data_IF_646784325157
#
_entry.id   IF_646784325157
#
_cell.length_a   1.000
_cell.length_b   1.000
_cell.length_c   1.000
_cell.angle_alpha   90.00
_cell.angle_beta   90.00
_cell.angle_gamma   90.00
#
_symmetry.space_group_name_H-M   'P 1'
#
loop_
_entity.id
_entity.type
_entity.pdbx_description
1 polymer ?
#
# COMPACT_ATOMS: atom_id res chain seq x y z
N UNK A 1 -8.51 6.90 -7.11
CA UNK A 1 -7.43 7.06 -7.85
C UNK A 1 -7.94 6.46 -8.89
N UNK A 2 -7.68 6.27 -10.18
CA UNK A 2 -7.83 5.28 -11.26
C UNK A 2 -7.16 3.80 -11.12
N UNK A 3 -7.11 2.88 -10.80
CA UNK A 3 -6.76 1.68 -10.42
C UNK A 3 -5.91 1.14 -12.12
N UNK A 4 -6.49 1.90 -12.74
CA UNK A 4 -5.10 1.30 -14.82
C UNK A 4 -4.42 2.30 -14.19
N UNK A 5 -4.07 3.61 -13.21
CA UNK A 5 -2.41 4.12 -12.94
C UNK A 5 -1.65 2.68 -12.21
N UNK A 6 -2.47 2.49 -11.18
CA UNK A 6 -1.57 1.87 -10.11
C UNK A 6 -0.81 0.16 -10.99
N UNK A 7 -2.04 -0.01 -11.72
CA UNK A 7 -1.56 -1.46 -12.35
C UNK A 7 -0.66 -1.34 -13.17
N UNK A 8 -0.47 -0.26 -14.40
CA UNK A 8 0.70 0.06 -14.97
C UNK A 8 2.24 0.13 -14.27
N UNK A 9 1.76 0.62 -13.37
CA UNK A 9 3.15 1.01 -12.21
C UNK A 9 3.46 0.02 -11.57
N UNK A 10 2.66 -1.13 -11.09
CA UNK A 10 3.05 -2.26 -10.81
C UNK A 10 3.55 -2.96 -12.01
N UNK A 11 2.99 -2.88 -12.80
CA UNK A 11 3.87 -3.91 -14.45
C UNK A 11 5.30 -3.10 -14.79
N UNK A 12 5.37 -1.42 -14.40
CA UNK A 12 6.84 -1.68 -14.28
C UNK A 12 8.01 -1.82 -13.98
N UNK A 13 7.15 -2.55 -12.52
CA UNK A 13 8.57 -2.25 -11.91
C UNK A 13 8.48 -4.14 -11.52
N UNK A 14 7.48 -4.52 -12.21
CA UNK A 14 7.34 -6.48 -12.08
C UNK A 14 8.89 -6.59 -13.55
N UNK A 15 8.93 -6.02 -14.70
CA UNK A 15 9.73 -5.71 -15.41
C UNK A 15 10.98 -5.39 -14.89
N UNK A 16 11.30 -4.12 -14.03
CA UNK A 16 12.90 -3.65 -13.47
C UNK A 16 12.78 -4.95 -12.85
N UNK A 17 12.12 -5.75 -12.30
CA UNK A 17 12.24 -6.62 -10.95
C UNK A 17 13.02 -8.09 -11.88
N UNK A 18 12.32 -8.35 -13.08
CA UNK A 18 12.81 -9.16 -13.78
C UNK A 18 13.69 -9.09 -14.51
N UNK A 19 14.80 -7.70 -14.86
CA UNK A 19 15.49 -7.29 -15.73
C UNK A 19 14.97 -7.28 -17.15
N UNK A 20 13.87 -7.46 -17.35
CA UNK A 20 13.14 -7.14 -18.43
C UNK A 20 12.75 -6.03 -19.23
N UNK A 21 13.57 -5.58 -20.51
CA UNK A 21 14.00 -4.27 -20.88
C UNK A 21 12.59 -3.82 -21.77
N UNK A 22 12.62 -2.43 -22.45
CA UNK A 22 11.94 -1.93 -23.43
C UNK A 22 11.88 -2.53 -24.15
N UNK A 23 13.09 -3.31 -25.09
CA UNK A 23 13.74 -3.50 -26.03
C UNK A 23 12.81 -5.33 -26.32
N UNK A 24 12.43 -5.89 -25.80
CA UNK A 24 12.05 -7.05 -25.40
C UNK A 24 10.68 -6.93 -25.30
N UNK A 25 10.07 -6.27 -24.61
CA UNK A 25 8.90 -5.15 -24.38
C UNK A 25 8.12 -5.43 -25.93
N UNK A 26 8.94 -4.80 -26.84
CA UNK A 26 9.03 -4.32 -27.69
C UNK A 26 8.61 -5.06 -28.73
N UNK A 27 9.83 -6.14 -28.65
CA UNK A 27 9.89 -7.20 -29.15
C UNK A 27 8.23 -8.36 -29.31
N UNK A 28 8.21 -8.36 -28.27
CA UNK A 28 7.01 -9.13 -27.80
C UNK A 28 5.70 -8.63 -28.14
N UNK A 29 5.56 -7.28 -28.32
CA UNK A 29 4.81 -6.52 -28.44
C UNK A 29 4.69 -6.21 -30.44
N UNK A 30 5.15 -6.55 -30.34
CA UNK A 30 5.98 -5.76 -32.39
C UNK A 30 5.91 -4.70 -32.80
N UNK A 31 6.15 -4.07 -31.61
CA UNK A 31 6.55 -2.12 -31.65
C UNK A 31 7.89 -1.92 -31.67
N UNK A 32 7.88 -0.79 -31.62
CA UNK A 32 9.07 0.15 -31.71
C UNK A 32 9.26 0.47 -30.30
N UNK A 33 10.36 0.24 -29.72
CA UNK A 33 10.71 0.58 -28.55
C UNK A 33 10.26 2.25 -27.73
N UNK A 34 10.15 3.44 -28.80
CA UNK A 34 9.75 4.17 -28.49
C UNK A 34 8.06 4.44 -28.32
N UNK A 35 7.40 3.46 -29.19
CA UNK A 35 5.96 3.24 -29.04
C UNK A 35 6.03 2.43 -27.81
N UNK A 36 6.32 1.76 -26.68
CA UNK A 36 6.86 0.98 -25.47
C UNK A 36 6.50 1.88 -24.84
N UNK A 37 7.97 3.00 -24.98
CA UNK A 37 7.75 4.10 -24.39
C UNK A 37 6.66 5.38 -23.98
N UNK A 38 5.84 5.59 -24.83
CA UNK A 38 4.89 6.52 -25.23
C UNK A 38 3.84 5.25 -24.29
N UNK A 39 3.49 4.37 -24.62
CA UNK A 39 2.46 3.21 -24.25
C UNK A 39 2.89 3.31 -21.99
N UNK A 40 3.53 2.81 -22.04
CA UNK A 40 4.10 3.23 -20.61
C UNK A 40 3.66 4.92 -20.18
N UNK A 41 3.97 5.88 -20.80
CA UNK A 41 3.72 7.16 -20.34
C UNK A 41 2.28 7.65 -20.43
N UNK A 42 1.64 7.52 -21.43
CA UNK A 42 0.28 7.36 -21.55
C UNK A 42 -0.58 6.96 -20.70
N UNK A 43 -0.10 5.11 -20.03
CA UNK A 43 -1.00 4.21 -19.36
C UNK A 43 -2.05 4.13 -20.41
N UNK A 44 -1.99 3.83 -21.32
CA UNK A 44 -3.24 3.28 -22.10
C UNK A 44 -2.70 2.06 -22.87
N UNK A 45 -3.38 1.00 -22.35
CA UNK A 45 -3.02 0.09 -22.37
C UNK A 45 -4.54 -1.24 -23.25
N UNK A 46 -4.14 -1.93 -24.33
CA UNK A 46 -5.33 -2.80 -24.28
C UNK A 46 -5.16 -3.92 -23.55
N UNK A 47 -6.12 -4.66 -23.17
CA UNK A 47 -5.87 -6.20 -22.64
C UNK A 47 -5.24 -7.07 -23.15
N UNK A 48 -5.52 -6.71 -24.50
CA UNK A 48 -4.44 -8.06 -24.96
C UNK A 48 -2.82 -7.38 -25.05
N UNK A 49 -2.42 -6.12 -24.91
CA UNK A 49 -1.31 -6.12 -24.69
C UNK A 49 -0.59 -6.30 -23.40
N UNK A 50 -1.43 -6.09 -22.46
CA UNK A 50 -1.32 -6.42 -20.96
C UNK A 50 -0.68 -8.04 -20.88
N UNK A 51 -1.76 -8.28 -21.45
CA UNK A 51 -2.33 -9.59 -21.13
C UNK A 51 -0.48 -10.53 -22.01
N UNK A 52 -0.20 -10.52 -23.30
CA UNK A 52 0.79 -10.22 -23.90
C UNK A 52 2.73 -9.70 -23.05
N UNK A 53 2.59 -9.23 -21.99
CA UNK A 53 3.65 -8.39 -21.16
C UNK A 53 3.39 -9.56 -20.05
N UNK A 54 2.59 -9.87 -19.76
CA UNK A 54 2.14 -10.69 -18.34
C UNK A 54 2.83 -11.93 -18.31
N UNK A 55 2.28 -12.29 -20.29
CA UNK A 55 3.26 -13.70 -20.81
C UNK A 55 4.67 -13.85 -20.39
N UNK A 56 5.26 -12.49 -21.10
CA UNK A 56 7.20 -12.43 -20.83
C UNK A 56 7.34 -12.15 -19.78
N UNK A 57 6.62 -12.04 -18.68
CA UNK A 57 7.01 -11.32 -17.14
C UNK A 57 6.62 -13.51 -16.39
N UNK A 58 6.11 -13.98 -17.59
CA UNK A 58 5.78 -15.89 -16.75
C UNK A 58 4.89 -15.53 -16.06
N UNK A 59 3.31 -14.62 -15.70
CA UNK A 59 2.35 -13.95 -14.47
C UNK A 59 1.51 -14.12 -15.64
N UNK A 60 0.37 -14.36 -14.23
CA UNK A 60 -1.19 -13.94 -15.05
C UNK A 60 -1.53 -12.47 -14.77
N UNK A 61 -2.67 -11.89 -15.21
CA UNK A 61 -3.20 -10.84 -14.97
C UNK A 61 -3.76 -10.93 -13.34
N UNK A 62 -4.29 -11.97 -12.58
CA UNK A 62 -4.16 -12.06 -11.37
C UNK A 62 -3.13 -11.75 -10.38
N UNK A 63 -2.01 -12.24 -10.93
CA UNK A 63 -1.18 -12.05 -10.18
C UNK A 63 -0.23 -10.84 -10.39
N UNK A 64 -0.50 -9.96 -11.32
CA UNK A 64 -0.38 -8.20 -11.46
C UNK A 64 -1.11 -7.52 -10.14
N UNK A 65 -2.51 -8.22 -10.35
CA UNK A 65 -3.18 -7.30 -9.46
C UNK A 65 -3.22 -7.36 -8.22
N UNK A 66 -2.84 -9.32 -7.89
CA UNK A 66 -2.33 -9.67 -6.27
C UNK A 66 -0.84 -8.67 -5.89
N UNK A 67 -0.09 -8.50 -6.61
CA UNK A 67 1.11 -7.66 -6.74
C UNK A 67 0.83 -6.10 -6.34
N UNK A 68 0.08 -5.81 -7.49
CA UNK A 68 -0.38 -3.93 -7.03
C UNK A 68 -1.26 -3.95 -5.59
N UNK A 69 -2.08 -4.92 -4.69
CA UNK A 69 -2.75 -4.76 -3.67
C UNK A 69 -1.78 -5.16 -2.80
N UNK A 70 -0.58 -5.88 -2.78
CA UNK A 70 0.31 -6.08 -1.82
C UNK A 70 1.31 -4.89 -1.98
N UNK A 71 1.57 -4.05 -2.76
CA UNK A 71 2.06 -3.12 -2.82
C UNK A 71 1.54 -1.52 -2.57
N UNK A 72 0.10 -2.07 -2.86
CA UNK A 72 -0.83 -0.65 -2.17
C UNK A 72 -0.92 -0.93 -0.48
N UNK A 73 -0.67 -2.08 0.32
CA UNK A 73 -0.14 -2.46 1.40
C UNK A 73 1.19 -1.83 1.38
N UNK A 74 1.68 -0.78 0.51
CA UNK A 74 2.50 -0.27 1.15
C UNK A 74 2.16 1.00 2.00
N UNK A 75 1.72 0.21 3.41
CA UNK A 75 2.42 1.24 4.08
C UNK A 75 2.60 2.68 4.39
N UNK A 76 2.47 3.70 4.92
CA UNK A 76 2.93 4.71 5.78
C UNK A 76 4.35 4.31 6.07
N UNK A 77 5.32 5.02 5.57
CA UNK A 77 6.94 4.25 5.68
C UNK A 77 7.81 5.20 7.00
N UNK A 78 6.75 6.98 7.15
CA UNK A 78 7.03 7.91 7.59
C UNK A 78 5.86 8.99 7.98
N UNK A 79 5.58 9.41 8.73
CA UNK A 79 4.01 10.25 9.80
C UNK A 79 4.51 11.46 8.57
N UNK A 80 3.26 12.33 8.75
CA UNK A 80 4.35 13.95 8.08
C UNK A 80 4.07 14.13 9.54
N UNK A 81 5.02 15.46 9.12
CA UNK A 81 5.34 16.14 10.39
C UNK A 81 4.10 16.85 11.15
N UNK A 82 3.02 17.23 10.38
CA UNK A 82 1.81 17.57 10.98
C UNK A 82 0.94 16.15 11.83
N UNK A 83 1.15 15.18 11.47
CA UNK A 83 0.63 13.95 11.99
C UNK A 83 1.41 13.49 13.25
N UNK A 84 2.82 14.04 12.80
CA UNK A 84 3.48 13.64 14.24
C UNK A 84 3.04 14.37 15.55
N UNK A 85 3.04 15.56 14.40
CA UNK A 85 2.66 16.68 15.89
C UNK A 85 1.59 16.64 16.47
N UNK A 86 0.24 16.06 15.77
CA UNK A 86 -0.93 15.90 16.42
C UNK A 86 -0.70 14.62 17.33
N UNK A 87 -0.06 13.85 16.98
CA UNK A 87 -0.08 12.26 17.52
C UNK A 87 0.50 12.77 18.98
N UNK A 88 2.00 13.80 18.84
CA UNK A 88 3.22 14.23 20.28
C UNK A 88 1.88 14.97 21.05
N UNK A 89 0.79 15.76 20.40
CA UNK A 89 0.23 16.74 21.13
C UNK A 89 -0.77 16.06 22.26
N UNK A 90 -0.95 14.92 22.55
CA UNK A 90 -1.79 14.26 23.03
C UNK A 90 -1.06 12.76 23.61
N UNK A 91 -0.70 12.77 24.54
CA UNK A 91 0.50 11.89 25.26
C UNK A 91 -0.63 10.40 25.33
N UNK A 92 -1.74 10.06 25.22
CA UNK A 92 -2.22 9.16 24.87
C UNK A 92 -2.71 8.53 23.64
N UNK A 93 -3.02 9.60 22.91
CA UNK A 93 -2.95 9.45 21.31
C UNK A 93 -1.20 9.01 20.92
N UNK A 94 -0.27 9.28 21.54
CA UNK A 94 1.09 9.13 21.49
C UNK A 94 1.16 7.72 21.80
N UNK A 95 0.81 7.22 22.81
CA UNK A 95 0.48 6.00 24.17
C UNK A 95 0.08 4.72 22.70
N UNK A 96 -1.36 5.32 22.79
CA UNK A 96 -1.86 4.23 21.89
C UNK A 96 -0.90 3.82 20.27
N UNK A 97 -0.49 4.82 19.65
CA UNK A 97 0.17 4.73 18.72
C UNK A 97 1.49 3.88 18.80
N UNK A 98 1.77 3.58 19.60
CA UNK A 98 3.07 3.05 19.93
C UNK A 98 2.46 1.51 20.25
N UNK A 99 1.57 1.56 20.88
CA UNK A 99 0.89 0.03 21.09
C UNK A 99 0.35 -0.55 20.00
N UNK A 100 -0.29 0.31 18.73
CA UNK A 100 -0.98 -0.42 18.29
C UNK A 100 0.07 -0.67 17.05
N UNK A 101 1.53 -0.02 16.71
CA UNK A 101 2.22 0.24 15.97
C UNK A 101 3.29 -0.99 16.39
N UNK A 102 3.38 -1.82 17.71
CA UNK A 102 3.84 -3.01 18.08
C UNK A 102 2.78 -4.00 18.49
N UNK A 103 1.42 -4.15 17.44
CA UNK A 103 0.98 -5.13 17.21
C UNK A 103 -0.05 -5.33 18.48
N UNK A 104 -0.66 -4.48 19.11
CA UNK A 104 -1.21 -4.77 20.27
C UNK A 104 -2.76 -4.59 19.92
N UNK A 105 -4.03 -5.70 20.15
CA UNK A 105 -4.92 -5.50 20.28
C UNK A 105 -5.50 -4.65 20.95
N UNK A 106 -7.09 -4.76 20.59
CA UNK A 106 -7.71 -3.35 21.20
C UNK A 106 -8.03 -3.87 23.29
N UNK A 107 -7.88 -5.10 23.01
CA UNK A 107 -7.98 -5.93 24.35
C UNK A 107 -6.88 -5.94 25.20
N UNK A 108 -6.00 -5.84 24.28
CA UNK A 108 -4.62 -6.09 24.97
C UNK A 108 -4.26 -4.54 25.75
N UNK A 109 -4.40 -3.34 24.82
CA UNK A 109 -4.46 -2.28 25.39
C UNK A 109 -5.15 -2.03 26.93
N UNK A 110 -6.21 -2.46 26.16
CA UNK A 110 -7.57 -2.58 27.26
C UNK A 110 -6.96 -2.95 29.13
N UNK A 111 -6.75 -4.18 28.58
CA UNK A 111 -6.03 -5.02 29.68
C UNK A 111 -4.64 -4.61 30.28
N UNK A 112 -3.83 -3.50 29.78
CA UNK A 112 -2.81 -3.29 30.10
C UNK A 112 -2.86 -2.04 31.24
N UNK A 113 -3.81 -1.18 30.86
CA UNK A 113 -4.10 0.05 31.08
C UNK A 113 -5.30 0.44 31.62
N UNK A 114 -6.23 1.32 32.52
CA UNK A 114 -6.84 1.50 33.52
C UNK A 114 -7.49 2.68 32.22
N UNK A 115 -7.72 2.36 30.90
CA UNK A 115 -8.71 3.30 30.09
C UNK A 115 -10.13 1.94 29.96
N UNK A 116 -11.10 2.89 29.48
CA UNK A 116 -12.31 2.14 29.19
C UNK A 116 -12.48 2.14 27.74
N UNK A 117 -13.32 1.21 27.27
CA UNK A 117 -13.52 0.72 25.70
C UNK A 117 -13.44 1.98 25.35
N UNK A 118 -14.33 2.74 25.33
CA UNK A 118 -15.15 3.95 24.64
C UNK A 118 -13.91 4.80 24.48
N UNK A 119 -13.20 5.07 25.43
CA UNK A 119 -12.15 5.94 25.46
C UNK A 119 -10.54 5.73 24.44
N UNK A 120 -10.58 3.90 24.45
CA UNK A 120 -9.80 3.28 23.67
C UNK A 120 -10.13 3.16 22.11
N UNK A 121 -11.39 3.45 21.86
CA UNK A 121 -12.30 3.65 20.56
C UNK A 121 -11.92 4.78 19.82
N UNK A 122 -12.36 6.03 21.12
CA UNK A 122 -12.07 7.56 20.45
C UNK A 122 -10.69 7.58 19.84
N UNK A 123 -9.79 7.17 20.80
CA UNK A 123 -8.33 7.13 20.03
C UNK A 123 -7.77 5.94 18.59
N UNK A 124 -8.50 4.86 18.85
CA UNK A 124 -8.36 4.53 17.44
C UNK A 124 -9.03 5.06 16.76
N UNK A 125 -10.28 5.44 16.56
CA UNK A 125 -11.16 6.26 15.58
C UNK A 125 -10.03 7.06 14.78
N UNK A 126 -9.48 8.16 15.44
CA UNK A 126 -8.61 8.92 16.04
C UNK A 126 -7.29 8.86 14.83
N UNK A 127 -6.71 7.54 15.04
CA UNK A 127 -5.73 7.12 14.33
C UNK A 127 -6.10 6.83 12.85
N UNK A 128 -7.38 6.59 13.18
CA UNK A 128 -8.03 5.53 11.72
C UNK A 128 -8.43 7.09 10.58
N UNK A 129 -8.48 8.09 11.05
CA UNK A 129 -8.64 9.24 10.29
C UNK A 129 -7.39 9.98 10.15
N UNK A 130 -6.39 9.31 10.64
CA UNK A 130 -5.14 9.99 10.35
C UNK A 130 -4.35 9.27 9.53
N UNK A 131 -5.52 7.91 8.87
CA UNK A 131 -4.81 6.79 8.39
C UNK A 131 -3.50 6.08 8.15
N UNK A 132 -3.38 6.07 9.80
CA UNK A 132 -1.92 5.21 10.33
C UNK A 132 -2.89 3.84 10.70
N UNK A 133 -3.99 3.45 10.89
CA UNK A 133 -4.23 1.87 10.81
C UNK A 133 -5.85 2.16 10.32
N UNK A 134 -6.17 1.17 9.85
CA UNK A 134 -7.90 0.64 9.61
C UNK A 134 -8.46 -0.11 10.62
N UNK A 135 -9.52 0.88 10.99
CA UNK A 135 -10.59 0.15 12.24
C UNK A 135 -11.43 -1.27 12.04
N UNK A 136 -11.63 -1.93 11.87
CA UNK A 136 -12.29 -2.51 11.24
C UNK A 136 -13.54 -3.45 12.27
N UNK A 137 -14.74 -4.03 11.41
CA UNK A 137 -15.19 -4.53 12.81
C UNK A 137 -15.22 -5.29 13.40
N UNK A 138 -15.85 -5.35 14.99
CA UNK A 138 -15.19 -6.80 16.31
C UNK A 138 -13.70 -5.50 16.51
N UNK A 139 -13.78 -4.07 16.59
CA UNK A 139 -12.34 -3.71 16.90
C UNK A 139 -11.39 -4.10 16.23
N UNK A 140 -11.05 -5.21 15.17
CA UNK A 140 -9.46 -5.03 14.56
C UNK A 140 -8.77 -4.20 14.12
N UNK A 141 -7.61 -3.88 14.40
CA UNK A 141 -6.82 -2.90 14.09
C UNK A 141 -5.83 -3.67 13.12
N UNK A 142 -6.15 -2.95 11.79
CA UNK A 142 -5.01 -3.50 10.69
C UNK A 142 -3.98 -1.93 10.52
N UNK A 143 -2.82 -2.62 10.50
CA UNK A 143 -1.97 -1.24 10.39
C UNK A 143 -1.96 -0.60 9.17
N UNK A 144 -1.64 0.38 8.97
CA UNK A 144 -1.15 0.76 6.89
C UNK A 144 0.09 1.10 7.25
N UNK A 145 1.01 1.45 8.46
CA UNK A 145 2.53 2.02 8.46
C UNK A 145 3.35 0.68 7.41
N UNK A 146 4.36 1.01 7.67
CA UNK A 146 5.75 -0.31 7.23
C UNK A 146 6.44 -0.83 7.91
N UNK A 147 6.85 -2.33 7.79
CA UNK A 147 7.62 -3.28 8.59
C UNK A 147 8.96 -2.60 8.90
N UNK A 148 8.90 -1.71 7.99
CA UNK A 148 10.52 -1.17 8.04
C UNK A 148 10.39 0.68 8.30
N UNK A 149 8.94 1.06 9.19
CA UNK A 149 8.49 2.41 9.44
C UNK A 149 10.06 2.80 9.89
N UNK A 150 9.88 4.07 9.73
CA UNK A 150 11.32 4.83 10.83
C UNK A 150 10.65 5.94 11.78
#
# INVERSE_FOLDING_TARGET
>A
MPQTTELVQTLKKLLKRNNITYAEVAEQLELSEASVKRLFSEKNFSLQRLDAICNLLHIEISDLVREMQSEQTRSISELTQEQEKEIADDLFLLMITVYVMNRWSMADIIGHYQITEAECIRYLAHLDRLRIIELQPGNRIKLLVAPDFK
#
